data_IF_802640245593
#
_entry.id   IF_802640245593
#
_cell.length_a   1.000
_cell.length_b   1.000
_cell.length_c   1.000
_cell.angle_alpha   90.00
_cell.angle_beta   90.00
_cell.angle_gamma   90.00
#
_symmetry.space_group_name_H-M   'P 1'
#
loop_
_entity.id
_entity.type
_entity.pdbx_description
1 polymer ?
#
# COMPACT_ATOMS: atom_id res chain seq x y z
N UNK A 1 -22.66 17.24 -41.95
CA UNK A 1 -21.56 16.92 -41.67
C UNK A 1 -21.44 16.80 -40.16
N UNK A 2 -22.42 15.97 -39.73
CA UNK A 2 -22.67 15.62 -38.49
C UNK A 2 -23.13 13.89 -37.70
N UNK A 3 -22.17 13.20 -38.40
CA UNK A 3 -22.17 12.14 -38.00
C UNK A 3 -21.07 11.21 -37.69
N UNK A 4 -20.54 11.43 -37.09
CA UNK A 4 -19.31 11.25 -36.05
C UNK A 4 -18.77 11.03 -35.17
N UNK A 5 -19.79 11.57 -34.23
CA UNK A 5 -19.74 11.96 -32.63
C UNK A 5 -21.10 10.67 -32.13
N UNK A 6 -21.62 9.64 -32.63
CA UNK A 6 -22.23 8.66 -32.05
C UNK A 6 -21.84 7.45 -32.30
N UNK A 7 -21.28 6.71 -31.59
CA UNK A 7 -20.61 5.16 -32.11
C UNK A 7 -19.22 4.46 -31.48
N UNK A 8 -18.60 5.18 -30.56
CA UNK A 8 -17.18 4.48 -29.89
C UNK A 8 -17.78 4.80 -28.75
N UNK A 9 -18.38 4.45 -27.91
CA UNK A 9 -18.63 4.23 -26.17
C UNK A 9 -17.80 2.93 -26.38
N UNK A 10 -15.71 3.51 -26.19
CA UNK A 10 -14.72 2.70 -25.85
C UNK A 10 -14.82 1.52 -24.68
N UNK A 11 -15.46 0.07 -25.01
CA UNK A 11 -15.37 -0.82 -23.84
C UNK A 11 -14.03 -0.89 -23.60
N UNK A 12 -13.17 -0.75 -22.50
CA UNK A 12 -12.64 -1.30 -22.67
C UNK A 12 -12.08 -2.63 -21.78
N UNK A 13 -11.58 -3.63 -21.83
CA UNK A 13 -11.13 -4.94 -21.89
C UNK A 13 -10.31 -5.21 -20.41
N UNK A 14 -11.09 -5.35 -19.59
CA UNK A 14 -9.53 -5.36 -18.10
C UNK A 14 -9.12 -6.94 -18.29
N UNK A 15 -7.90 -7.66 -17.99
CA UNK A 15 -7.61 -8.76 -17.90
C UNK A 15 -8.00 -9.68 -16.99
N UNK A 16 -8.30 -10.31 -16.70
CA UNK A 16 -8.89 -11.20 -15.56
C UNK A 16 -7.98 -11.17 -14.69
N UNK A 17 -6.97 -11.04 -14.93
CA UNK A 17 -5.48 -11.41 -13.40
C UNK A 17 -5.22 -13.01 -13.40
N UNK A 18 -4.55 -13.23 -12.50
CA UNK A 18 -4.27 -14.55 -12.22
C UNK A 18 -5.02 -15.56 -11.95
N UNK A 19 -6.63 -15.18 -11.00
CA UNK A 19 -8.02 -16.65 -10.89
C UNK A 19 -9.06 -15.82 -11.55
N UNK A 20 -8.73 -14.83 -12.56
CA UNK A 20 -9.91 -13.96 -13.19
C UNK A 20 -10.09 -14.86 -14.66
N UNK A 21 -11.34 -14.27 -15.48
CA UNK A 21 -11.48 -14.96 -16.76
C UNK A 21 -10.32 -14.55 -17.83
N UNK A 22 -9.45 -15.49 -18.63
CA UNK A 22 -8.49 -15.50 -19.20
C UNK A 22 -8.84 -14.59 -20.77
N UNK A 23 -10.13 -14.50 -20.99
CA UNK A 23 -10.85 -13.67 -21.83
C UNK A 23 -11.14 -12.73 -21.39
N UNK A 24 -10.60 -12.04 -20.29
CA UNK A 24 -11.34 -10.91 -19.37
C UNK A 24 -12.39 -10.43 -19.18
N UNK A 25 -12.42 -9.00 -18.82
CA UNK A 25 -13.69 -8.64 -18.41
C UNK A 25 -13.96 -7.33 -19.37
N UNK A 26 -15.04 -6.97 -19.96
CA UNK A 26 -15.54 -6.04 -20.73
C UNK A 26 -16.53 -4.73 -20.04
N UNK A 27 -15.56 -3.92 -19.62
CA UNK A 27 -15.85 -2.86 -18.55
C UNK A 27 -16.64 -1.43 -19.54
N UNK A 28 -17.70 -1.48 -19.30
CA UNK A 28 -18.28 -0.56 -19.88
C UNK A 28 -17.56 1.41 -19.38
N UNK A 29 -17.76 2.07 -20.05
CA UNK A 29 -17.47 3.51 -19.89
C UNK A 29 -18.54 4.11 -18.90
N UNK A 30 -17.66 4.58 -17.91
CA UNK A 30 -18.45 5.39 -16.56
C UNK A 30 -18.62 4.00 -15.34
N UNK A 31 -18.11 3.18 -15.32
CA UNK A 31 -17.87 1.79 -14.41
C UNK A 31 -16.96 2.42 -13.26
N UNK A 32 -17.81 2.84 -11.65
CA UNK A 32 -16.59 2.90 -10.87
C UNK A 32 -16.09 1.57 -10.45
N UNK A 33 -14.92 1.67 -9.87
CA UNK A 33 -14.25 0.97 -10.00
C UNK A 33 -13.42 1.34 -8.61
N UNK A 34 -13.32 0.76 -7.66
CA UNK A 34 -12.31 0.52 -6.27
C UNK A 34 -11.47 -0.63 -6.38
N UNK A 35 -10.00 0.42 -5.90
CA UNK A 35 -8.57 -0.73 -5.54
C UNK A 35 -8.76 -1.19 -4.50
N UNK A 36 -9.01 -2.02 -3.91
CA UNK A 36 -8.85 -2.34 -2.43
C UNK A 36 -7.49 -2.28 -1.67
N UNK A 37 -6.59 -1.27 -1.66
CA UNK A 37 -5.11 -1.22 -1.62
C UNK A 37 -4.80 -2.11 -0.10
N UNK A 38 -6.02 -1.94 0.98
CA UNK A 38 -6.07 -2.47 2.02
C UNK A 38 -6.39 -4.36 1.95
N UNK A 39 -6.65 -4.84 0.90
CA UNK A 39 -7.04 -6.13 0.61
C UNK A 39 -5.33 -6.63 0.02
N UNK A 40 -5.17 -5.66 -1.08
CA UNK A 40 -3.64 -5.88 -1.85
C UNK A 40 -2.57 -6.18 -0.82
N UNK A 41 -2.74 -5.25 0.42
CA UNK A 41 -1.12 -4.86 1.23
C UNK A 41 -1.10 -6.42 2.31
N UNK A 42 -2.75 -6.88 2.39
CA UNK A 42 -2.96 -7.98 3.11
C UNK A 42 -3.01 -9.11 2.39
N UNK A 43 -2.24 -9.66 1.14
CA UNK A 43 -2.78 -10.68 0.34
C UNK A 43 -2.00 -11.89 0.74
N UNK A 44 -2.45 -13.02 1.04
CA UNK A 44 -1.66 -14.20 1.22
C UNK A 44 -0.78 -14.48 -0.21
N UNK A 45 -1.37 -13.97 -1.34
CA UNK A 45 -0.95 -14.44 -2.46
C UNK A 45 0.73 -13.57 -2.79
N UNK A 46 0.64 -11.79 -2.06
CA UNK A 46 1.67 -11.76 -2.19
C UNK A 46 2.55 -11.16 -1.02
N UNK A 47 1.86 -11.97 0.43
CA UNK A 47 2.74 -11.58 1.50
C UNK A 47 2.84 -12.64 2.28
N UNK A 48 4.10 -12.92 2.54
CA UNK A 48 4.09 -13.46 4.12
C UNK A 48 3.80 -13.42 5.36
N UNK A 49 2.82 -14.24 5.98
CA UNK A 49 2.67 -13.43 7.45
C UNK A 49 1.79 -12.02 7.21
N UNK A 50 0.78 -11.85 6.50
CA UNK A 50 0.28 -10.48 5.93
C UNK A 50 0.09 -9.34 7.27
N UNK A 51 -0.48 -10.47 8.21
CA UNK A 51 -1.20 -9.75 9.54
C UNK A 51 0.11 -9.45 10.36
N UNK A 52 0.87 -9.82 10.26
CA UNK A 52 2.53 -9.25 11.42
C UNK A 52 2.80 -8.16 10.88
N UNK A 53 3.47 -7.24 11.93
CA UNK A 53 4.46 -6.22 11.96
C UNK A 53 5.79 -6.75 11.64
N UNK A 54 5.97 -6.91 10.33
CA UNK A 54 7.45 -7.35 9.85
C UNK A 54 8.06 -6.53 8.60
N UNK A 55 8.57 -5.14 9.44
CA UNK A 55 9.52 -4.42 8.89
C UNK A 55 10.39 -4.67 7.62
N UNK A 56 11.34 -6.08 8.09
CA UNK A 56 12.07 -6.94 7.32
C UNK A 56 12.00 -7.38 5.98
N UNK A 57 10.81 -7.56 6.02
CA UNK A 57 10.06 -8.36 4.90
C UNK A 57 10.69 -7.75 3.38
N UNK A 58 10.81 -6.27 3.38
CA UNK A 58 10.96 -5.78 2.72
C UNK A 58 12.47 -5.24 2.34
N UNK A 59 13.39 -6.00 3.10
CA UNK A 59 14.63 -6.00 2.91
C UNK A 59 15.03 -7.44 2.00
N UNK A 60 14.42 -8.62 1.67
CA UNK A 60 14.42 -10.17 1.18
C UNK A 60 13.82 -9.69 -0.24
N UNK A 61 14.06 -10.63 -1.34
CA UNK A 61 13.58 -10.43 -2.92
C UNK A 61 12.61 -11.93 -2.41
N UNK A 62 11.49 -11.43 -3.12
CA UNK A 62 10.21 -13.12 -3.35
C UNK A 62 10.14 -13.01 -4.77
N UNK A 63 10.19 -13.80 -5.20
CA UNK A 63 9.87 -14.47 -6.40
C UNK A 63 8.62 -14.88 -6.27
N UNK A 64 7.92 -14.58 -7.83
CA UNK A 64 6.18 -14.75 -7.87
C UNK A 64 6.35 -16.81 -7.55
N UNK A 65 5.74 -17.18 -6.51
CA UNK A 65 5.29 -19.14 -6.01
C UNK A 65 3.78 -18.85 -6.65
N UNK A 66 3.95 -19.46 -8.45
CA UNK A 66 2.80 -19.61 -8.65
C UNK A 66 1.97 -18.61 -9.20
N UNK A 67 2.06 -17.10 -9.17
CA UNK A 67 1.07 -16.20 -9.93
C UNK A 67 1.44 -15.55 -11.05
N UNK A 68 0.56 -16.33 -11.93
CA UNK A 68 0.94 -15.67 -12.93
C UNK A 68 1.04 -14.18 -13.60
N UNK A 69 1.28 -13.26 -13.93
CA UNK A 69 1.61 -12.00 -14.28
C UNK A 69 2.29 -11.56 -13.45
N UNK A 70 2.68 -11.61 -12.17
CA UNK A 70 2.98 -10.86 -10.93
C UNK A 70 4.48 -11.54 -11.34
N UNK A 71 5.49 -10.59 -11.06
CA UNK A 71 6.66 -10.34 -11.10
C UNK A 71 7.58 -10.76 -9.64
N UNK A 72 6.81 -11.21 -8.87
CA UNK A 72 7.22 -11.06 -7.47
C UNK A 72 8.00 -9.66 -6.77
N UNK A 73 8.59 -9.49 -5.36
CA UNK A 73 9.46 -8.22 -4.71
C UNK A 73 10.73 -8.65 -5.23
N UNK A 74 10.60 -6.95 -5.27
CA UNK A 74 12.23 -7.18 -5.84
C UNK A 74 13.23 -5.69 -5.73
N UNK A 75 13.63 -5.79 -4.41
CA UNK A 75 13.98 -4.54 -4.05
C UNK A 75 15.08 -3.62 -5.06
N UNK A 76 16.17 -4.46 -6.13
CA UNK A 76 16.48 -3.44 -7.10
C UNK A 76 16.24 -3.12 -8.31
N UNK A 77 14.67 -3.43 -8.37
CA UNK A 77 13.77 -2.66 -9.15
C UNK A 77 13.67 -0.95 -9.33
N UNK A 78 14.11 -0.76 -8.05
CA UNK A 78 14.64 0.37 -7.77
C UNK A 78 15.32 1.34 -7.38
N UNK A 79 16.64 1.35 -7.53
CA UNK A 79 18.05 1.81 -6.90
C UNK A 79 17.76 2.62 -5.63
N UNK A 80 18.04 3.09 -5.00
CA UNK A 80 18.01 4.24 -4.09
C UNK A 80 16.88 5.03 -3.86
N UNK A 81 15.66 4.13 -3.79
CA UNK A 81 14.50 4.59 -3.55
C UNK A 81 13.94 4.08 -1.87
N UNK A 82 13.64 5.64 -0.93
CA UNK A 82 13.62 5.74 0.06
C UNK A 82 12.75 4.66 1.03
N UNK A 83 11.69 3.79 0.64
CA UNK A 83 10.94 2.96 0.33
C UNK A 83 10.14 1.79 -0.25
N UNK A 84 9.62 1.22 -0.19
CA UNK A 84 9.35 0.03 -0.92
C UNK A 84 7.98 0.68 -1.34
N UNK A 85 8.01 0.32 -2.75
CA UNK A 85 6.96 0.90 -3.93
C UNK A 85 6.38 0.19 -5.44
N UNK A 86 5.47 0.82 -5.79
CA UNK A 86 4.97 0.24 -7.01
C UNK A 86 5.71 -0.55 -7.71
N UNK A 87 7.03 0.41 -7.99
CA UNK A 87 7.91 -0.74 -9.03
C UNK A 87 8.51 -1.90 -8.27
N UNK A 88 9.12 -2.05 -7.36
CA UNK A 88 9.75 -2.86 -6.10
C UNK A 88 8.74 -4.28 -6.33
N UNK A 89 7.69 -3.82 -6.04
CA UNK A 89 6.46 -4.97 -5.57
C UNK A 89 5.53 -5.30 -7.18
N UNK A 90 5.65 -4.88 -8.26
CA UNK A 90 5.09 -5.51 -9.11
C UNK A 90 3.46 -4.88 -8.83
N UNK A 91 3.45 -3.76 -8.37
CA UNK A 91 1.78 -3.10 -7.55
C UNK A 91 1.53 -4.00 -6.98
N UNK A 92 2.13 -4.93 -6.12
CA UNK A 92 1.32 -5.37 -4.89
C UNK A 92 1.70 -4.39 -3.62
N UNK A 93 2.29 -3.16 -3.82
CA UNK A 93 2.08 -2.31 -2.45
C UNK A 93 2.47 -0.96 -3.08
N UNK A 94 1.55 -0.42 -3.07
CA UNK A 94 0.74 0.95 -3.39
C UNK A 94 0.58 1.91 -2.13
N UNK A 95 2.08 2.75 -1.26
CA UNK A 95 1.65 3.64 -0.53
C UNK A 95 0.98 4.73 -0.65
N UNK A 96 1.76 5.12 -2.09
CA UNK A 96 1.47 5.96 -2.37
C UNK A 96 1.13 6.50 -4.08
N UNK A 97 0.11 4.98 -4.21
CA UNK A 97 -0.57 5.01 -5.52
C UNK A 97 0.73 4.47 -6.47
N UNK A 98 0.12 4.97 -7.45
CA UNK A 98 1.38 4.33 -8.92
C UNK A 98 0.99 5.60 -10.35
N UNK A 99 1.53 4.76 -11.62
CA UNK A 99 1.51 5.79 -12.46
C UNK A 99 0.95 7.25 -12.55
N UNK A 100 1.17 7.83 -13.41
CA UNK A 100 0.19 9.18 -14.07
C UNK A 100 -0.20 10.17 -12.90
N UNK A 101 -0.98 9.31 -11.66
CA UNK A 101 -1.53 9.46 -11.01
C UNK A 101 -1.18 9.57 -9.22
N UNK A 102 0.52 9.31 -9.25
CA UNK A 102 0.69 8.84 -8.32
C UNK A 102 0.88 10.11 -7.43
N UNK A 103 0.83 9.76 -5.80
CA UNK A 103 1.14 10.69 -4.92
C UNK A 103 2.57 11.79 -5.29
N UNK A 104 2.20 13.10 -5.76
CA UNK A 104 3.71 14.25 -5.77
C UNK A 104 3.96 14.47 -4.15
N UNK A 105 3.54 13.34 -2.95
CA UNK A 105 4.49 14.35 -1.89
C UNK A 105 4.87 13.19 -1.44
N UNK A 106 5.12 12.17 -1.95
CA UNK A 106 5.97 10.44 -1.63
C UNK A 106 6.73 10.62 -0.77
N UNK A 107 8.17 11.71 -1.65
CA UNK A 107 9.46 12.00 -0.91
C UNK A 107 9.04 12.93 0.49
N UNK A 108 8.43 13.39 0.88
CA UNK A 108 7.89 14.91 1.67
C UNK A 108 7.41 13.99 2.54
N UNK A 109 6.24 13.49 2.02
CA UNK A 109 5.72 11.95 3.58
C UNK A 109 6.32 11.23 4.47
N UNK A 110 7.18 10.43 3.43
CA UNK A 110 8.42 9.69 3.79
C UNK A 110 9.34 10.48 5.32
N UNK A 111 9.95 11.85 4.22
CA UNK A 111 11.47 12.09 5.26
C UNK A 111 10.59 12.63 6.64
N UNK A 112 9.03 13.18 6.38
CA UNK A 112 8.81 13.80 7.51
C UNK A 112 8.21 12.59 8.64
N UNK A 113 7.83 11.60 8.41
CA UNK A 113 7.35 10.58 9.60
C UNK A 113 8.42 9.81 9.69
N UNK A 114 9.49 10.02 8.46
CA UNK A 114 11.10 9.09 9.29
C UNK A 114 11.54 10.19 10.19
N UNK A 115 11.65 11.52 10.15
CA UNK A 115 12.15 12.54 11.16
C UNK A 115 10.96 12.23 11.75
N UNK A 116 9.80 12.20 12.59
CA UNK A 116 9.34 12.35 12.97
C UNK A 116 9.08 10.87 14.45
N UNK A 117 9.06 9.70 13.41
CA UNK A 117 9.21 8.52 14.36
C UNK A 117 10.67 8.42 14.99
N UNK A 118 11.96 8.75 14.28
CA UNK A 118 12.83 8.86 14.69
C UNK A 118 13.33 9.51 15.99
N UNK A 119 12.55 10.73 16.02
CA UNK A 119 12.69 11.90 17.03
C UNK A 119 11.89 11.32 18.25
N UNK A 120 10.86 10.70 18.05
CA UNK A 120 9.99 10.46 19.20
C UNK A 120 10.62 9.12 19.70
N UNK A 121 11.34 8.05 19.13
CA UNK A 121 11.71 6.96 19.61
C UNK A 121 13.07 7.42 20.36
N UNK A 122 13.82 8.14 19.61
CA UNK A 122 15.12 9.19 20.56
C UNK A 122 15.04 9.14 21.96
N UNK A 123 13.79 9.54 21.82
CA UNK A 123 13.54 10.37 23.33
C UNK A 123 12.27 9.59 24.25
N UNK A 124 11.58 8.84 23.77
CA UNK A 124 10.65 8.28 24.84
C UNK A 124 10.25 6.55 24.22
N UNK A 125 10.00 6.43 24.84
CA UNK A 125 9.55 4.87 25.45
C UNK A 125 8.21 4.98 25.27
N UNK A 126 7.36 4.39 24.25
CA UNK A 126 6.41 4.34 24.28
C UNK A 126 5.34 3.22 24.45
N UNK A 127 4.56 3.06 25.21
CA UNK A 127 3.45 1.57 25.74
C UNK A 127 2.14 2.32 25.55
N UNK A 128 1.52 0.87 24.69
CA UNK A 128 0.23 1.40 24.49
C UNK A 128 -0.46 1.29 26.12
N UNK A 129 -1.62 1.92 26.21
CA UNK A 129 -2.64 2.29 27.25
C UNK A 129 -3.45 0.97 26.95
N UNK A 130 -4.01 0.19 27.56
CA UNK A 130 -4.81 -1.11 26.56
C UNK A 130 -4.21 -2.54 26.18
N UNK A 131 -5.43 -2.75 25.62
CA UNK A 131 -5.03 -4.15 24.93
C UNK A 131 -4.58 -3.87 23.41
N UNK A 132 -4.25 -4.61 22.71
CA UNK A 132 -4.21 -4.40 21.05
C UNK A 132 -5.70 -4.66 20.56
N UNK A 133 -6.58 -5.37 21.38
CA UNK A 133 -8.24 -5.50 20.85
C UNK A 133 -9.17 -4.56 20.89
N UNK A 134 -8.19 -3.37 21.72
CA UNK A 134 -9.27 -2.22 22.13
C UNK A 134 -9.27 -1.12 20.87
N UNK A 135 -8.39 -1.16 19.88
CA UNK A 135 -8.41 -0.42 19.03
C UNK A 135 -8.79 -1.11 17.39
N UNK A 136 -9.82 -0.35 17.53
CA UNK A 136 -11.02 -0.54 16.46
C UNK A 136 -10.07 0.64 15.44
N UNK A 137 -10.84 0.51 13.55
CA UNK A 137 -10.38 0.99 12.53
C UNK A 137 -11.72 1.27 12.46
N UNK A 138 -11.67 2.91 11.58
CA UNK A 138 -13.17 3.56 11.08
C UNK A 138 -12.30 4.07 9.93
N UNK A 139 -12.76 3.38 8.68
CA UNK A 139 -12.83 4.18 7.42
C UNK A 139 -13.23 4.92 6.96
N UNK A 140 -12.65 6.34 5.69
CA UNK A 140 -13.21 7.45 5.10
C UNK A 140 -11.65 7.89 4.43
N UNK A 141 -11.31 9.16 3.65
CA UNK A 141 -10.04 9.32 2.93
C UNK A 141 -9.11 8.64 3.82
N UNK A 142 -8.79 8.46 4.99
CA UNK A 142 -7.97 7.91 5.66
C UNK A 142 -8.58 6.82 6.83
N UNK A 143 -7.35 5.59 7.26
CA UNK A 143 -7.95 5.11 8.65
C UNK A 143 -7.62 5.54 9.89
N UNK A 144 -8.90 5.51 10.48
CA UNK A 144 -8.65 6.30 11.63
C UNK A 144 -9.06 5.43 12.75
N UNK A 145 -8.21 5.44 13.95
CA UNK A 145 -8.69 4.86 15.34
C UNK A 145 -9.83 5.39 15.93
N UNK A 146 -10.94 4.45 16.20
CA UNK A 146 -12.30 5.08 16.88
C UNK A 146 -12.20 5.59 17.72
N UNK A 147 -11.38 5.38 18.92
CA UNK A 147 -11.49 5.59 19.95
C UNK A 147 -10.33 6.11 20.63
N UNK A 148 -9.52 6.96 19.64
CA UNK A 148 -7.77 7.60 19.95
C UNK A 148 -6.44 6.14 19.74
N UNK A 149 -5.71 6.15 19.58
CA UNK A 149 -4.52 5.20 19.96
C UNK A 149 -4.00 5.77 21.55
N UNK A 150 -4.68 5.51 22.44
CA UNK A 150 -3.60 6.26 23.54
C UNK A 150 -2.00 5.35 24.36
N UNK A 151 -0.98 6.12 24.62
CA UNK A 151 -0.05 5.39 24.61
C UNK A 151 0.29 6.55 25.92
N UNK A 152 1.13 5.62 26.28
CA UNK A 152 2.43 6.08 27.99
C UNK A 152 3.27 6.28 27.13
N UNK A 153 4.02 7.78 27.92
CA UNK A 153 5.21 8.03 27.19
C UNK A 153 6.19 8.25 28.52
N UNK A 154 7.41 7.30 28.11
CA UNK A 154 8.74 7.53 29.25
C UNK A 154 9.48 8.51 28.64
N UNK A 155 10.54 9.30 28.83
CA UNK A 155 11.04 9.82 28.44
C UNK A 155 12.68 9.00 29.12
N UNK A 156 13.16 8.78 27.94
CA UNK A 156 14.45 7.86 27.83
C UNK A 156 15.59 8.50 28.88
N UNK A 157 16.76 8.03 29.04
CA UNK A 157 17.27 8.26 30.22
C UNK A 157 18.58 8.58 28.93
N UNK A 158 18.65 7.89 28.34
CA UNK A 158 20.41 7.89 27.34
C UNK A 158 20.11 9.25 26.39
N UNK A 159 20.04 10.42 26.76
CA UNK A 159 20.55 11.13 25.89
C UNK A 159 21.79 11.89 25.59
N UNK A 160 22.74 11.74 24.72
CA UNK A 160 23.54 12.21 24.07
C UNK A 160 23.72 14.08 24.63
#
# INVERSE_FOLDING_TARGET
>A
MDSLILGLKAKFLLTGGYKGDKDGYTIPAGTDIFISVYNLHRSPYFWDQPHDFVPERFQVQKESEGIEGWAGFDPSRSPGALYPNEIISDFAFLPFGGGPRKCVGDQFALMESTVALAMLLQKFDVELRGSPESVELVTGATIHTKNGLWCKLKRRSNGY
#
